data_IF_577623504188
#
_entry.id   IF_577623504188
#
_cell.length_a   1.000
_cell.length_b   1.000
_cell.length_c   1.000
_cell.angle_alpha   90.00
_cell.angle_beta   90.00
_cell.angle_gamma   90.00
#
_symmetry.space_group_name_H-M   'P 1'
#
loop_
_entity.id
_entity.type
_entity.pdbx_description
1 polymer ?
#
# COMPACT_ATOMS: atom_id res chain seq x y z
N UNK A 1 -15.76 -88.54 -17.05
CA UNK A 1 -16.27 -87.61 -16.98
C UNK A 1 -16.76 -86.54 -15.65
N UNK A 2 -15.89 -86.36 -14.93
CA UNK A 2 -16.09 -85.49 -13.65
C UNK A 2 -15.73 -83.95 -14.13
N UNK A 3 -14.57 -83.85 -14.79
CA UNK A 3 -13.75 -82.53 -14.75
C UNK A 3 -15.07 -81.55 -15.54
N UNK A 4 -15.87 -82.09 -16.33
CA UNK A 4 -16.08 -81.38 -17.59
C UNK A 4 -17.23 -80.37 -17.14
N UNK A 5 -18.21 -81.28 -15.78
CA UNK A 5 -19.21 -80.81 -14.86
C UNK A 5 -19.06 -78.91 -14.22
N UNK A 6 -17.43 -79.36 -13.44
CA UNK A 6 -16.51 -78.46 -13.32
C UNK A 6 -16.88 -77.14 -13.86
N UNK A 7 -15.84 -77.61 -15.13
CA UNK A 7 -15.93 -76.20 -15.69
C UNK A 7 -17.10 -75.66 -16.08
N UNK A 8 -18.29 -76.20 -16.52
CA UNK A 8 -19.50 -75.81 -16.87
C UNK A 8 -19.86 -75.41 -15.48
N UNK A 9 -19.97 -75.23 -13.88
CA UNK A 9 -20.19 -74.88 -13.37
C UNK A 9 -19.36 -73.41 -12.79
N UNK A 10 -18.32 -73.35 -13.24
CA UNK A 10 -17.04 -72.23 -12.92
C UNK A 10 -17.46 -71.36 -14.08
N UNK A 11 -18.13 -71.99 -15.34
CA UNK A 11 -18.27 -70.76 -16.63
C UNK A 11 -19.61 -70.21 -16.30
N UNK A 12 -20.52 -70.78 -15.03
CA UNK A 12 -21.75 -70.33 -15.06
C UNK A 12 -21.80 -69.01 -14.28
N UNK A 13 -20.97 -69.38 -13.13
CA UNK A 13 -20.35 -68.63 -11.89
C UNK A 13 -19.99 -67.11 -12.49
N UNK A 14 -19.03 -67.29 -13.55
CA UNK A 14 -18.08 -66.49 -14.16
C UNK A 14 -19.31 -65.73 -14.93
N UNK A 15 -20.44 -66.27 -15.35
CA UNK A 15 -21.44 -65.40 -16.34
C UNK A 15 -22.41 -64.46 -15.41
N UNK A 16 -22.73 -65.06 -14.34
CA UNK A 16 -23.24 -64.51 -13.31
C UNK A 16 -23.10 -63.51 -12.37
N UNK A 17 -21.70 -63.34 -12.05
CA UNK A 17 -20.57 -62.28 -11.82
C UNK A 17 -20.37 -61.65 -12.71
N UNK A 18 -20.28 -61.96 -14.02
CA UNK A 18 -19.97 -60.99 -15.01
C UNK A 18 -21.30 -59.70 -15.37
N UNK A 19 -22.36 -60.70 -15.10
CA UNK A 19 -23.85 -60.04 -15.96
C UNK A 19 -23.92 -58.99 -14.18
N UNK A 20 -23.59 -59.35 -12.70
CA UNK A 20 -23.61 -58.81 -11.86
C UNK A 20 -23.06 -56.91 -11.82
N UNK A 21 -21.81 -57.75 -12.31
CA UNK A 21 -20.95 -56.22 -12.45
C UNK A 21 -21.27 -55.29 -13.91
N UNK A 22 -21.77 -55.79 -14.33
CA UNK A 22 -22.34 -55.02 -15.43
C UNK A 22 -23.79 -54.56 -15.16
N UNK A 23 -24.69 -54.98 -14.73
CA UNK A 23 -25.67 -54.01 -13.50
C UNK A 23 -25.89 -53.14 -12.82
N UNK A 24 -24.48 -53.31 -11.94
CA UNK A 24 -23.93 -52.43 -11.14
C UNK A 24 -23.16 -51.29 -11.63
N UNK A 25 -22.41 -51.85 -12.57
CA UNK A 25 -21.94 -50.56 -13.87
C UNK A 25 -23.32 -49.59 -14.57
N UNK A 26 -24.08 -49.86 -15.30
CA UNK A 26 -24.86 -49.11 -15.61
C UNK A 26 -26.02 -48.71 -14.54
N UNK A 27 -26.42 -48.77 -13.33
CA UNK A 27 -27.44 -48.22 -12.63
C UNK A 27 -26.43 -46.98 -11.68
N UNK A 28 -25.32 -47.01 -11.43
CA UNK A 28 -24.40 -46.00 -11.03
C UNK A 28 -23.94 -45.25 -12.40
N UNK A 29 -24.29 -45.24 -13.73
CA UNK A 29 -23.82 -43.95 -14.76
C UNK A 29 -24.76 -43.29 -14.76
N UNK A 30 -26.75 -42.99 -14.49
CA UNK A 30 -27.65 -42.56 -14.83
C UNK A 30 -27.57 -41.54 -13.96
N UNK A 31 -26.70 -40.79 -13.21
CA UNK A 31 -26.78 -39.91 -12.48
C UNK A 31 -25.67 -38.86 -12.83
N UNK A 32 -24.63 -39.25 -13.34
CA UNK A 32 -23.22 -38.05 -13.44
C UNK A 32 -24.06 -37.69 -14.91
N UNK A 33 -24.41 -36.72 -15.48
CA UNK A 33 -25.23 -35.59 -16.51
C UNK A 33 -23.69 -35.00 -16.76
N UNK A 34 -23.00 -34.89 -17.70
CA UNK A 34 -22.12 -34.73 -18.58
C UNK A 34 -21.24 -33.48 -17.63
N UNK A 35 -20.00 -34.13 -17.32
CA UNK A 35 -18.83 -32.96 -16.91
C UNK A 35 -17.46 -33.86 -17.83
N UNK A 36 -17.95 -32.74 -18.86
CA UNK A 36 -16.48 -32.85 -19.67
C UNK A 36 -15.11 -32.37 -18.32
N UNK A 37 -14.51 -33.47 -18.00
CA UNK A 37 -13.26 -32.88 -17.02
C UNK A 37 -12.02 -33.05 -18.27
N UNK A 38 -11.47 -31.74 -18.51
CA UNK A 38 -10.67 -31.07 -19.45
C UNK A 38 -9.14 -32.46 -19.38
N UNK A 39 -8.28 -32.57 -20.32
CA UNK A 39 -7.71 -33.73 -20.35
C UNK A 39 -6.72 -32.55 -19.17
N UNK A 40 -5.83 -33.88 -18.65
CA UNK A 40 -4.44 -33.01 -17.44
C UNK A 40 -3.91 -32.02 -18.18
N UNK A 41 -4.07 -30.80 -18.14
CA UNK A 41 -3.12 -29.95 -18.81
C UNK A 41 -1.53 -30.54 -17.22
N UNK A 42 -0.68 -31.08 -18.25
CA UNK A 42 0.33 -30.92 -17.95
C UNK A 42 1.00 -29.70 -18.34
N UNK A 43 1.09 -28.91 -17.53
CA UNK A 43 1.80 -27.63 -17.42
C UNK A 43 3.54 -28.07 -16.81
N UNK A 44 4.17 -28.45 -18.05
CA UNK A 44 5.34 -28.28 -17.68
C UNK A 44 6.18 -26.93 -17.58
N UNK A 45 5.94 -26.48 -16.90
CA UNK A 45 6.81 -25.24 -16.02
C UNK A 45 7.86 -25.57 -15.79
N UNK A 46 9.01 -25.04 -16.26
CA UNK A 46 10.38 -24.86 -16.51
C UNK A 46 10.65 -24.31 -15.58
N UNK A 47 12.15 -25.07 -14.79
CA UNK A 47 12.40 -24.55 -13.38
C UNK A 47 12.71 -23.19 -13.43
N UNK A 48 13.19 -22.53 -14.59
CA UNK A 48 13.70 -21.31 -14.38
C UNK A 48 12.30 -20.17 -15.33
N UNK A 49 11.12 -20.58 -15.31
CA UNK A 49 9.88 -20.03 -15.35
C UNK A 49 9.26 -19.16 -14.12
N UNK A 50 9.76 -19.69 -12.91
CA UNK A 50 9.30 -19.41 -11.56
C UNK A 50 10.11 -18.45 -11.22
N UNK A 51 11.70 -18.32 -11.45
CA UNK A 51 12.79 -17.18 -11.69
C UNK A 51 12.51 -16.20 -12.07
N UNK A 52 12.50 -16.52 -13.49
CA UNK A 52 11.88 -15.23 -14.99
C UNK A 52 10.73 -14.38 -14.50
N UNK A 53 9.58 -15.13 -14.00
CA UNK A 53 8.73 -14.31 -13.62
C UNK A 53 8.75 -13.37 -12.64
N UNK A 54 9.36 -14.08 -11.75
CA UNK A 54 10.11 -12.68 -10.48
C UNK A 54 10.82 -11.96 -10.72
N UNK A 55 11.45 -12.16 -11.74
CA UNK A 55 12.44 -11.10 -12.45
C UNK A 55 11.81 -9.62 -12.74
N UNK A 56 11.23 -10.45 -13.69
CA UNK A 56 9.75 -9.95 -14.63
C UNK A 56 9.11 -8.73 -13.54
N UNK A 57 8.63 -9.35 -12.50
CA UNK A 57 7.70 -8.81 -11.86
C UNK A 57 8.60 -7.59 -11.08
N UNK A 58 9.91 -8.09 -10.93
CA UNK A 58 10.52 -7.25 -10.06
C UNK A 58 10.99 -6.02 -11.03
N UNK A 59 11.12 -6.00 -11.94
CA UNK A 59 11.73 -5.03 -13.04
C UNK A 59 10.66 -4.18 -13.60
N UNK A 60 9.10 -4.88 -13.34
CA UNK A 60 8.07 -4.19 -13.57
C UNK A 60 7.78 -3.56 -12.73
N UNK A 61 7.72 -3.53 -11.15
CA UNK A 61 7.75 -3.05 -10.05
C UNK A 61 8.66 -2.09 -9.93
N UNK A 62 9.64 -1.79 -10.36
CA UNK A 62 10.83 -0.65 -10.14
C UNK A 62 10.73 0.40 -11.43
N UNK A 63 10.33 -0.17 -12.39
CA UNK A 63 9.78 1.22 -13.38
C UNK A 63 8.52 2.13 -13.08
N UNK A 64 7.14 1.46 -12.45
CA UNK A 64 6.37 1.86 -11.96
C UNK A 64 6.92 2.86 -10.63
N UNK A 65 7.57 1.98 -9.87
CA UNK A 65 8.01 3.17 -9.11
C UNK A 65 9.00 4.69 -9.50
N UNK A 66 9.54 4.21 -10.53
CA UNK A 66 10.49 5.26 -11.23
C UNK A 66 9.85 6.26 -11.88
N UNK A 67 8.23 6.36 -12.41
CA UNK A 67 7.43 7.08 -12.93
C UNK A 67 6.57 7.50 -11.69
N UNK A 68 6.36 6.96 -10.64
CA UNK A 68 6.03 7.54 -9.41
C UNK A 68 6.58 9.01 -9.23
N UNK A 69 7.91 8.30 -9.06
CA UNK A 69 8.80 9.34 -8.46
C UNK A 69 9.24 10.54 -9.17
N UNK A 70 8.92 10.17 -10.79
CA UNK A 70 9.12 11.78 -11.25
C UNK A 70 7.79 12.21 -11.28
N UNK A 71 6.56 11.86 -11.08
CA UNK A 71 5.29 12.34 -10.89
C UNK A 71 5.54 13.37 -9.35
N UNK A 72 6.33 12.58 -8.85
CA UNK A 72 6.44 13.26 -7.06
C UNK A 72 7.34 14.53 -7.11
N UNK A 73 8.12 14.32 -7.85
CA UNK A 73 9.08 15.99 -8.16
C UNK A 73 8.24 16.83 -9.01
N UNK A 74 7.58 16.52 -10.03
CA UNK A 74 6.88 17.54 -10.53
C UNK A 74 5.35 18.14 -9.74
N UNK A 75 5.03 17.38 -8.64
CA UNK A 75 4.37 17.50 -7.46
C UNK A 75 5.60 19.10 -6.56
N UNK A 76 6.39 18.71 -6.71
CA UNK A 76 7.60 19.45 -5.89
C UNK A 76 7.50 18.63 -4.66
N UNK A 77 7.55 17.22 -4.48
CA UNK A 77 8.21 16.70 -3.28
C UNK A 77 9.69 16.45 -3.86
N UNK A 78 10.81 16.43 -2.79
CA UNK A 78 12.02 16.84 -2.77
C UNK A 78 12.59 15.30 -2.71
N UNK A 79 13.96 14.89 -2.65
CA UNK A 79 14.20 13.82 -2.08
C UNK A 79 14.40 12.77 -0.95
N UNK A 80 13.97 14.24 0.06
CA UNK A 80 14.01 14.20 1.69
C UNK A 80 12.73 13.04 2.06
N UNK A 81 11.63 13.05 0.93
CA UNK A 81 10.45 12.27 1.27
C UNK A 81 10.25 11.17 1.22
N UNK A 82 11.24 10.98 0.34
CA UNK A 82 11.68 9.49 -0.07
C UNK A 82 11.70 8.21 1.41
N UNK A 83 11.21 6.87 1.74
CA UNK A 83 11.79 6.50 2.78
C UNK A 83 12.45 5.17 2.42
N UNK A 84 12.68 4.12 2.49
CA UNK A 84 12.74 2.50 2.93
C UNK A 84 12.46 1.76 3.83
N UNK A 85 11.23 1.67 3.96
CA UNK A 85 10.74 0.10 5.08
C UNK A 85 10.47 -0.88 4.36
N UNK A 86 11.16 -2.13 5.27
CA UNK A 86 10.79 -3.46 4.60
C UNK A 86 11.09 -3.75 3.15
N UNK A 87 12.06 -3.19 3.13
CA UNK A 87 12.84 -3.24 1.34
C UNK A 87 11.75 -2.96 0.38
N UNK A 88 11.15 -2.16 0.67
CA UNK A 88 10.13 -0.94 -0.28
C UNK A 88 10.94 0.86 -0.21
N UNK A 89 10.77 1.01 -1.17
CA UNK A 89 10.27 2.47 -1.77
C UNK A 89 8.71 2.86 -0.89
N UNK A 90 9.00 4.06 0.22
CA UNK A 90 8.04 4.58 0.69
C UNK A 90 7.60 5.96 0.03
N UNK A 91 6.76 7.01 -0.29
CA UNK A 91 6.73 8.15 -0.88
C UNK A 91 6.11 8.61 0.66
N UNK A 92 6.73 9.60 1.17
CA UNK A 92 5.87 10.38 2.35
C UNK A 92 5.18 11.38 2.00
N UNK A 93 4.17 12.00 2.43
CA UNK A 93 3.37 13.21 1.90
C UNK A 93 2.59 13.75 3.43
N UNK A 94 3.25 15.12 3.88
CA UNK A 94 2.45 16.00 5.26
C UNK A 94 1.41 16.53 4.57
N UNK A 95 1.06 16.68 2.88
CA UNK A 95 -0.08 17.24 2.59
C UNK A 95 -1.04 16.05 2.16
N UNK A 96 -2.46 16.12 2.51
CA UNK A 96 -3.29 15.25 1.82
C UNK A 96 -3.32 15.84 0.64
N UNK A 97 -3.68 16.55 0.03
CA UNK A 97 -3.91 16.92 -1.39
C UNK A 97 -2.79 16.69 -2.44
N UNK A 98 -1.86 15.97 -1.87
CA UNK A 98 -0.33 15.85 -3.22
C UNK A 98 -0.74 14.59 -2.29
N UNK A 99 -1.19 13.93 -1.43
CA UNK A 99 -0.86 12.03 -1.19
C UNK A 99 -1.89 11.92 -2.34
N UNK A 100 -3.29 12.45 -2.50
CA UNK A 100 -4.08 12.02 -3.03
C UNK A 100 -3.67 11.79 -4.67
N UNK A 101 -3.22 12.86 -5.07
CA UNK A 101 -2.68 13.26 -6.39
C UNK A 101 -1.52 12.18 -6.53
N UNK A 102 -0.85 11.83 -5.89
CA UNK A 102 0.62 11.03 -5.96
C UNK A 102 -0.66 9.30 -6.33
N UNK A 103 -1.63 9.14 -5.30
CA UNK A 103 -2.05 7.91 -4.99
C UNK A 103 -2.94 7.87 -6.61
N UNK A 104 -3.95 8.89 -7.04
CA UNK A 104 -3.96 8.52 -8.58
C UNK A 104 -2.50 8.45 -9.92
N UNK A 105 -1.64 9.07 -9.51
CA UNK A 105 -0.62 8.48 -10.45
C UNK A 105 -0.20 6.96 -10.38
N UNK A 106 -0.28 6.63 -9.30
CA UNK A 106 0.33 5.36 -8.88
C UNK A 106 -0.67 4.61 -9.28
N UNK A 107 -1.98 4.76 -9.47
CA UNK A 107 -3.26 3.94 -9.75
C UNK A 107 -3.31 3.70 -11.46
N UNK A 108 -2.78 5.10 -12.01
CA UNK A 108 -2.18 5.01 -13.21
C UNK A 108 -1.42 4.47 -14.15
N UNK A 109 -0.39 4.26 -13.23
CA UNK A 109 0.75 3.66 -13.59
C UNK A 109 1.10 1.91 -13.37
N UNK A 110 0.35 1.60 -12.32
CA UNK A 110 0.65 0.40 -11.59
C UNK A 110 -0.83 -0.36 -11.91
N UNK A 111 -2.09 0.47 -12.47
CA UNK A 111 -3.49 -0.45 -12.98
C UNK A 111 -4.36 -0.54 -12.31
N UNK A 112 -3.83 -0.92 -10.25
CA UNK A 112 -3.87 -1.57 -9.19
C UNK A 112 -5.10 -0.35 -8.35
N UNK A 113 -6.27 -0.89 -8.21
CA UNK A 113 -6.99 -0.02 -7.13
C UNK A 113 -6.81 -0.72 -5.51
N UNK A 114 -5.66 -0.23 -5.37
CA UNK A 114 -5.37 -0.86 -3.82
C UNK A 114 -6.17 0.34 -2.65
N UNK A 115 -6.66 -0.94 -1.46
CA UNK A 115 -7.45 -0.99 -0.12
C UNK A 115 -6.68 0.11 0.51
N UNK A 116 -6.81 1.12 1.07
CA UNK A 116 -6.33 2.30 2.04
C UNK A 116 -6.44 1.99 3.71
N UNK A 117 -5.48 1.61 4.01
CA UNK A 117 -5.24 1.74 5.86
C UNK A 117 -5.65 2.84 5.99
N UNK A 118 -6.20 3.58 6.95
CA UNK A 118 -6.58 4.52 7.22
C UNK A 118 -6.94 3.99 9.10
N UNK A 119 -5.88 5.11 9.52
CA UNK A 119 -5.97 5.50 10.70
C UNK A 119 -6.82 6.94 11.56
N UNK A 120 -7.43 6.95 12.38
CA UNK A 120 -8.27 8.45 12.63
C UNK A 120 -8.13 8.21 14.50
N UNK A 121 -8.32 10.07 14.65
CA UNK A 121 -8.60 10.42 15.60
C UNK A 121 -9.66 11.14 16.22
N UNK A 122 -10.37 11.03 17.21
CA UNK A 122 -11.27 11.50 17.36
C UNK A 122 -11.46 12.80 17.88
N UNK A 123 -12.04 13.84 17.43
CA UNK A 123 -11.74 15.53 18.26
C UNK A 123 -13.19 15.91 18.40
N UNK A 124 -13.71 16.85 19.13
CA UNK A 124 -14.88 17.15 19.75
C UNK A 124 -15.95 16.53 18.40
N UNK A 125 -16.27 14.68 18.69
CA UNK A 125 -17.27 14.28 18.26
C UNK A 125 -16.81 14.32 16.74
N UNK A 126 -15.80 14.84 15.86
CA UNK A 126 -15.28 14.72 14.79
C UNK A 126 -14.15 13.40 14.38
N UNK A 127 -14.53 12.56 13.40
CA UNK A 127 -13.25 11.68 13.38
C UNK A 127 -12.45 12.36 11.98
N UNK A 128 -11.13 12.44 12.66
CA UNK A 128 -9.54 13.14 11.80
C UNK A 128 -8.88 11.97 11.04
N UNK A 129 -8.38 12.22 10.05
CA UNK A 129 -7.01 11.28 9.48
C UNK A 129 -6.18 11.48 9.80
N UNK A 130 -5.37 11.03 11.13
CA UNK A 130 -3.75 10.65 10.92
C UNK A 130 -2.91 10.47 10.32
N UNK A 131 -3.00 9.05 9.60
CA UNK A 131 -2.42 8.43 8.93
C UNK A 131 -2.83 7.69 7.14
N UNK A 132 -2.76 7.97 6.28
CA UNK A 132 -3.03 6.65 5.20
C UNK A 132 -2.40 6.34 4.83
N UNK A 133 -2.18 4.59 4.27
CA UNK A 133 -1.41 4.06 3.92
C UNK A 133 -1.78 3.42 2.74
N UNK A 134 -1.07 3.46 1.34
CA UNK A 134 -1.66 2.66 0.33
C UNK A 134 -0.40 1.90 -0.08
N UNK A 135 -0.09 0.46 -0.37
CA UNK A 135 0.87 -0.39 -0.60
C UNK A 135 0.93 -0.93 -1.85
N UNK A 136 1.30 -0.71 -3.21
CA UNK A 136 1.30 -1.31 -4.38
C UNK A 136 2.39 -2.30 -4.31
N UNK A 137 2.57 -3.13 -3.22
CA UNK A 137 3.54 -4.32 -2.81
C UNK A 137 4.98 -4.16 -3.51
N UNK A 138 5.29 -3.33 -4.48
CA UNK A 138 6.57 -3.00 -4.97
C UNK A 138 6.82 -1.65 -3.86
N UNK A 139 6.20 -0.81 -4.01
CA UNK A 139 6.40 0.68 -3.00
C UNK A 139 5.14 0.97 -2.69
N UNK A 140 5.29 2.05 -1.76
CA UNK A 140 3.80 2.49 -1.02
C UNK A 140 3.83 3.95 -0.90
N UNK A 141 3.10 4.14 -0.66
CA UNK A 141 2.60 6.20 -0.52
C UNK A 141 1.52 6.30 0.89
N UNK A 142 2.27 6.79 1.62
CA UNK A 142 2.01 7.27 3.04
C UNK A 142 1.85 8.70 2.65
N UNK A 143 0.79 8.96 3.44
CA UNK A 143 -0.10 10.18 3.94
C UNK A 143 0.39 10.16 5.63
N UNK A 144 0.95 11.29 6.49
CA UNK A 144 0.98 11.48 7.66
C UNK A 144 0.70 12.69 8.14
N UNK A 145 -0.09 13.10 8.75
CA UNK A 145 -0.46 14.66 9.58
C UNK A 145 0.87 15.13 10.56
N UNK A 146 1.74 16.09 10.33
CA UNK A 146 2.90 15.96 11.16
C UNK A 146 3.20 17.16 11.21
N UNK A 147 4.17 17.89 12.07
CA UNK A 147 4.17 19.63 12.43
C UNK A 147 5.69 19.60 12.69
N UNK A 148 6.20 20.26 12.53
CA UNK A 148 7.74 20.71 12.77
C UNK A 148 7.58 21.94 13.71
N UNK A 149 8.70 21.90 14.97
CA UNK A 149 8.69 23.13 15.67
C UNK A 149 10.11 23.53 15.16
N UNK A 150 10.75 24.11 15.08
CA UNK A 150 12.16 24.74 14.65
C UNK A 150 12.28 26.14 15.22
N UNK A 151 13.52 26.44 15.85
CA UNK A 151 14.24 27.83 15.96
C UNK A 151 14.14 28.46 14.94
N UNK A 152 14.81 30.05 15.32
CA UNK A 152 14.88 31.00 14.31
C UNK A 152 16.24 30.80 14.12
N UNK A 153 17.10 30.04 14.10
CA UNK A 153 18.85 29.67 13.87
C UNK A 153 18.25 28.62 13.02
N UNK A 154 17.78 27.99 13.23
CA UNK A 154 17.64 26.71 12.21
C UNK A 154 16.47 27.19 11.27
N UNK A 155 15.72 28.32 11.24
CA UNK A 155 14.92 29.17 9.72
C UNK A 155 16.02 29.96 8.81
N UNK A 156 16.78 30.43 9.48
CA UNK A 156 18.26 30.90 8.57
C UNK A 156 19.13 30.60 8.02
N UNK A 157 19.03 29.34 8.61
CA UNK A 157 19.80 28.13 7.50
C UNK A 157 19.17 27.53 6.19
N UNK A 158 17.74 27.57 5.94
CA UNK A 158 17.12 27.18 4.79
C UNK A 158 16.55 28.42 4.47
N UNK A 159 16.44 29.76 4.83
CA UNK A 159 16.58 31.29 4.18
C UNK A 159 17.24 31.04 2.89
N UNK A 160 18.38 30.73 2.69
CA UNK A 160 19.54 31.06 1.97
C UNK A 160 19.69 30.40 0.97
N UNK A 161 19.49 28.75 1.37
CA UNK A 161 19.53 27.62 0.75
C UNK A 161 18.50 27.77 -0.42
N UNK A 162 18.90 26.44 -1.65
CA UNK A 162 18.08 26.01 -2.50
C UNK A 162 17.06 25.49 -2.29
N UNK A 163 16.84 25.09 -0.70
CA UNK A 163 15.53 24.15 -0.11
C UNK A 163 14.71 25.07 0.60
N UNK A 164 13.55 25.22 0.36
CA UNK A 164 12.59 26.08 1.55
C UNK A 164 11.47 25.23 2.09
N UNK A 165 11.07 26.27 3.23
CA UNK A 165 10.03 25.65 3.99
C UNK A 165 8.71 26.28 3.53
N UNK A 166 7.82 25.13 3.17
CA UNK A 166 6.04 25.55 2.65
C UNK A 166 5.36 25.71 3.94
N UNK A 167 4.98 27.17 3.76
CA UNK A 167 3.67 27.46 5.03
C UNK A 167 4.49 27.49 6.65
N UNK A 168 5.37 28.47 6.52
CA UNK A 168 5.89 28.79 7.99
C UNK A 168 5.12 29.68 8.37
N UNK A 169 5.05 29.31 9.62
CA UNK A 169 4.20 30.29 10.90
C UNK A 169 4.94 30.22 12.15
N UNK A 170 5.32 31.92 12.20
CA UNK A 170 5.49 32.36 13.34
C UNK A 170 4.69 32.29 14.54
N UNK A 171 5.63 31.47 14.78
CA UNK A 171 4.84 31.39 16.75
C UNK A 171 4.72 32.33 17.38
N UNK A 172 3.06 33.02 17.70
CA UNK A 172 2.75 34.03 18.88
C UNK A 172 1.58 33.69 19.54
N UNK A 173 1.90 33.74 20.46
CA UNK A 173 0.18 33.38 21.27
C UNK A 173 -1.00 33.93 20.66
N UNK A 174 -0.70 34.89 19.58
CA UNK A 174 -1.79 35.18 19.27
C UNK A 174 -2.16 34.40 17.67
N UNK A 175 -1.76 33.75 17.28
CA UNK A 175 -1.39 33.08 16.06
C UNK A 175 -1.91 31.19 16.12
N UNK A 176 -1.18 31.10 17.40
CA UNK A 176 -1.08 29.29 17.98
C UNK A 176 -2.54 28.87 17.51
N UNK A 177 -3.28 28.94 17.45
CA UNK A 177 -5.10 29.04 17.24
C UNK A 177 -4.72 28.61 15.49
N UNK A 178 -4.18 29.47 14.82
CA UNK A 178 -4.45 29.54 13.58
C UNK A 178 -3.36 28.23 12.66
N UNK A 179 -2.17 28.12 13.78
CA UNK A 179 -1.35 27.14 13.42
C UNK A 179 -1.95 25.66 13.62
N UNK A 180 -2.18 25.46 14.78
CA UNK A 180 -2.78 24.23 15.37
C UNK A 180 -4.42 24.01 14.14
N UNK A 181 -4.91 24.89 13.76
CA UNK A 181 -5.60 24.79 13.10
C UNK A 181 -5.54 24.08 11.74
N UNK A 182 -4.39 24.81 11.11
CA UNK A 182 -4.09 24.10 9.97
C UNK A 182 -3.26 23.01 9.86
N UNK A 183 -2.41 22.58 11.23
CA UNK A 183 -2.28 21.52 11.34
C UNK A 183 -3.53 20.31 11.38
N UNK A 184 -4.59 20.54 11.89
CA UNK A 184 -5.85 19.36 12.59
C UNK A 184 -6.17 19.00 10.99
N UNK A 185 -6.18 20.44 10.24
CA UNK A 185 -6.73 20.11 8.81
C UNK A 185 -5.95 19.38 7.81
N UNK A 186 -4.60 18.54 8.40
CA UNK A 186 -4.03 17.88 7.72
C UNK A 186 -3.25 18.69 6.39
N UNK A 187 -3.06 19.75 6.85
CA UNK A 187 -1.71 20.62 6.05
C UNK A 187 -0.57 20.55 6.81
N UNK A 188 -0.14 19.32 6.67
CA UNK A 188 1.37 19.49 8.05
C UNK A 188 1.97 20.92 7.90
N UNK A 189 2.65 21.28 8.70
CA UNK A 189 2.81 22.93 8.98
C UNK A 189 4.43 23.03 9.95
N UNK A 190 5.18 24.08 9.46
CA UNK A 190 5.89 24.40 10.34
C UNK A 190 5.95 25.40 10.79
N UNK A 191 6.78 25.46 12.10
CA UNK A 191 6.20 26.87 13.01
C UNK A 191 7.98 26.90 13.73
N UNK A 192 7.52 28.25 13.52
CA UNK A 192 9.59 28.89 14.57
C UNK A 192 8.77 29.39 15.97
N UNK A 193 9.63 28.91 16.53
CA UNK A 193 9.42 29.33 18.07
C UNK A 193 10.89 28.84 19.26
N UNK A 194 10.60 30.27 19.49
CA UNK A 194 12.08 30.26 20.49
C UNK A 194 11.76 29.88 21.58
N UNK A 195 10.33 30.20 21.97
CA UNK A 195 9.88 30.19 23.36
C UNK A 195 9.71 28.59 23.79
N UNK A 196 10.22 28.33 24.83
CA UNK A 196 10.40 27.15 25.59
C UNK A 196 8.50 26.46 26.16
N UNK A 197 8.42 27.59 26.70
CA UNK A 197 6.98 27.23 27.46
C UNK A 197 5.56 27.06 26.40
N UNK A 198 5.61 28.27 24.74
CA UNK A 198 5.11 28.55 24.04
C UNK A 198 5.22 26.71 22.84
N UNK A 199 6.50 26.61 22.70
CA UNK A 199 6.36 25.43 21.91
C UNK A 199 5.65 24.02 23.14
N UNK A 200 6.44 23.98 24.28
CA UNK A 200 5.85 22.84 24.49
C UNK A 200 4.48 22.61 25.39
N UNK A 201 3.59 23.90 25.28
CA UNK A 201 2.44 24.20 25.32
C UNK A 201 1.64 23.51 24.07
N UNK A 202 1.95 24.09 22.67
CA UNK A 202 2.17 24.01 21.35
C UNK A 202 2.08 22.18 21.30
N UNK A 203 3.37 21.45 21.33
CA UNK A 203 3.37 20.00 21.23
C UNK A 203 2.46 19.43 22.40
N UNK A 204 1.92 19.61 23.71
CA UNK A 204 1.19 18.59 24.50
C UNK A 204 -0.33 18.72 24.13
N UNK A 205 -0.89 20.27 23.35
CA UNK A 205 -1.75 20.32 22.85
C UNK A 205 -1.91 19.05 21.72
N UNK A 206 -0.89 19.15 20.63
CA UNK A 206 -1.07 18.48 19.31
C UNK A 206 -0.60 16.56 19.57
N UNK A 207 0.17 16.41 20.44
CA UNK A 207 0.34 15.22 21.15
C UNK A 207 -1.62 14.71 21.60
N UNK A 208 -1.58 15.41 22.53
CA UNK A 208 -3.19 15.03 23.14
C UNK A 208 -4.31 14.62 22.05
N UNK A 209 -3.88 14.95 20.45
CA UNK A 209 -4.71 14.98 19.39
C UNK A 209 -4.02 14.16 18.27
N UNK A 210 -3.02 12.90 18.95
CA UNK A 210 -2.58 11.76 18.05
C UNK A 210 -1.49 12.53 17.09
N UNK A 211 -1.66 13.62 16.88
CA UNK A 211 -0.22 14.73 15.78
C UNK A 211 1.15 14.40 16.05
N UNK A 212 1.75 13.90 15.39
CA UNK A 212 3.01 13.41 15.37
C UNK A 212 4.49 14.88 15.30
N UNK A 213 5.26 15.35 15.82
CA UNK A 213 6.36 15.69 15.57
C UNK A 213 7.13 15.17 14.41
N UNK A 214 7.56 15.77 13.43
CA UNK A 214 8.49 15.54 12.37
C UNK A 214 9.66 16.12 12.15
N UNK A 215 10.78 15.02 11.54
CA UNK A 215 11.98 15.40 11.04
C UNK A 215 11.49 16.76 9.88
N UNK A 216 11.91 17.68 9.86
CA UNK A 216 12.08 19.22 9.06
C UNK A 216 12.26 18.80 7.69
N UNK A 217 13.05 17.64 7.71
CA UNK A 217 12.96 16.90 6.02
C UNK A 217 12.03 16.69 5.33
N UNK A 218 10.61 16.32 6.09
CA UNK A 218 9.47 16.22 5.31
C UNK A 218 8.60 17.69 5.39
N UNK A 219 8.91 18.12 5.53
CA UNK A 219 8.71 19.76 4.84
C UNK A 219 9.32 20.20 3.85
N UNK A 220 10.73 19.84 3.40
CA UNK A 220 11.71 20.90 2.66
C UNK A 220 10.89 20.29 0.87
N UNK A 221 10.76 21.99 0.59
CA UNK A 221 10.27 21.82 -0.85
C UNK A 221 11.92 22.23 -1.54
N UNK A 222 11.76 21.96 -2.44
CA UNK A 222 12.87 22.05 -3.87
C UNK A 222 12.32 23.74 -4.28
N UNK A 223 13.50 24.53 -4.53
CA UNK A 223 13.20 26.16 -5.18
C UNK A 223 12.35 25.20 -6.93
N UNK A 224 11.69 25.34 -7.53
CA UNK A 224 11.17 25.17 -8.55
C UNK A 224 10.27 24.18 -9.01
N UNK A 225 8.74 24.95 -8.67
CA UNK A 225 8.39 24.66 -9.80
C UNK A 225 6.80 25.67 -9.40
N UNK A 226 7.38 27.15 -9.86
CA UNK A 226 6.00 28.03 -10.69
C UNK A 226 6.80 28.12 -11.71
N UNK A 227 5.93 27.08 -12.68
CA UNK A 227 5.93 27.90 -14.04
C UNK A 227 4.20 28.02 -14.20
#
# INVERSE_FOLDING_TARGET
MRFTGYVLIFAVLALVFGTVVLFQTDLNQKEIFIRRVPAPVFKVESVFYTPLRNAANKLKALSNASAVIESSKQLGLGPWTYIVKSRKLGILSTNYSQYEKLALYARMETGLNVESQKVYSFLFGKRRLIEEIRDYGSFFIRYTAGYCLISTEEYSEYQEGELKLSNVFELTDKNVGYFIYNIINGNGSVAVCDDVELSQKVASILDSHGLVRMPLRFFLTTKNTVR
#
